data_IF_347281239541
#
_entry.id   IF_347281239541
#
_cell.length_a   1.000
_cell.length_b   1.000
_cell.length_c   1.000
_cell.angle_alpha   90.00
_cell.angle_beta   90.00
_cell.angle_gamma   90.00
#
_symmetry.space_group_name_H-M   'P 1'
#
loop_
_entity.id
_entity.type
_entity.pdbx_description
1 polymer ?
#
# COMPACT_ATOMS: atom_id res chain seq x y z
N UNK A 1 30.29 24.90 -34.42
CA UNK A 1 29.70 24.92 -33.29
C UNK A 1 28.30 24.10 -33.34
N UNK A 2 27.72 22.96 -33.12
CA UNK A 2 27.40 22.76 -31.62
C UNK A 2 27.47 20.78 -32.24
N UNK A 3 28.08 20.39 -31.32
CA UNK A 3 28.43 19.28 -31.14
C UNK A 3 27.29 18.42 -30.36
N UNK A 4 26.33 17.28 -30.87
CA UNK A 4 25.43 16.38 -30.07
C UNK A 4 26.33 14.88 -29.71
N UNK A 5 26.34 14.06 -28.60
CA UNK A 5 26.49 13.52 -27.92
C UNK A 5 25.81 12.45 -27.09
N UNK A 6 25.53 11.63 -27.88
CA UNK A 6 25.05 10.09 -27.56
C UNK A 6 25.91 9.43 -26.81
N UNK A 7 25.62 8.95 -25.59
CA UNK A 7 26.05 7.88 -24.91
C UNK A 7 25.24 7.06 -24.12
N UNK A 8 25.78 5.83 -25.45
CA UNK A 8 25.45 4.54 -24.84
C UNK A 8 25.97 3.77 -24.25
N UNK A 9 25.86 2.94 -22.97
CA UNK A 9 27.18 2.68 -21.89
C UNK A 9 26.97 0.94 -22.59
N UNK A 10 27.70 0.17 -22.85
CA UNK A 10 27.77 -0.73 -23.20
C UNK A 10 28.02 -2.20 -21.50
N UNK A 11 27.52 -3.33 -21.44
CA UNK A 11 27.33 -4.61 -20.83
C UNK A 11 28.77 -5.28 -21.22
N UNK A 12 29.64 -5.04 -20.30
CA UNK A 12 30.88 -5.98 -20.26
C UNK A 12 30.56 -7.52 -19.15
N UNK A 13 30.95 -8.55 -19.96
CA UNK A 13 30.46 -9.91 -20.03
C UNK A 13 31.34 -10.74 -19.17
N UNK A 14 32.38 -10.04 -18.90
CA UNK A 14 33.83 -10.61 -18.18
C UNK A 14 34.03 -10.92 -16.40
N UNK A 15 32.92 -11.19 -16.04
CA UNK A 15 32.75 -11.38 -14.64
C UNK A 15 32.06 -12.88 -14.06
N UNK A 16 32.33 -14.05 -14.55
CA UNK A 16 31.66 -14.92 -14.41
C UNK A 16 33.06 -16.19 -13.93
N UNK A 17 33.17 -15.77 -12.63
CA UNK A 17 33.84 -17.43 -12.08
C UNK A 17 35.23 -17.21 -11.04
N UNK A 18 34.38 -17.27 -9.66
CA UNK A 18 35.79 -17.32 -8.56
C UNK A 18 34.73 -18.39 -7.48
N UNK A 19 35.06 -19.48 -7.60
CA UNK A 19 34.34 -20.82 -7.01
C UNK A 19 34.84 -21.00 -5.37
N UNK A 20 34.16 -20.82 -4.16
CA UNK A 20 34.46 -20.97 -2.77
C UNK A 20 32.98 -21.50 -1.87
N UNK A 21 33.31 -22.47 -2.43
CA UNK A 21 31.99 -23.16 -1.26
C UNK A 21 32.28 -22.66 0.18
N UNK A 22 30.86 -21.99 0.68
CA UNK A 22 30.63 -21.99 1.88
C UNK A 22 28.89 -22.77 2.36
N UNK A 23 29.30 -23.50 3.18
CA UNK A 23 28.12 -24.02 3.89
C UNK A 23 27.99 -23.65 5.32
N UNK A 24 26.91 -23.24 5.61
CA UNK A 24 26.58 -23.50 7.79
C UNK A 24 26.71 -22.28 7.72
N UNK A 25 25.53 -21.82 7.63
CA UNK A 25 25.07 -20.81 8.55
C UNK A 25 23.55 -20.26 8.67
N UNK A 26 22.48 -21.40 8.66
CA UNK A 26 20.95 -20.91 8.81
C UNK A 26 20.88 -20.57 10.16
N UNK A 27 20.70 -19.05 9.69
CA UNK A 27 19.91 -18.61 11.37
C UNK A 27 18.83 -19.11 11.12
N UNK A 28 18.16 -19.22 12.13
CA UNK A 28 16.44 -19.75 12.25
C UNK A 28 15.56 -18.42 12.60
N UNK A 29 15.26 -17.68 11.76
CA UNK A 29 14.24 -16.61 11.92
C UNK A 29 14.22 -15.28 11.04
N UNK A 30 13.30 -15.07 10.00
CA UNK A 30 12.14 -15.39 9.92
C UNK A 30 11.80 -15.73 8.44
N UNK A 31 10.98 -16.85 8.15
CA UNK A 31 10.54 -17.00 7.23
C UNK A 31 8.62 -17.00 7.14
N UNK A 32 8.34 -15.71 6.89
CA UNK A 32 7.11 -15.77 7.30
C UNK A 32 6.58 -14.88 5.81
N UNK A 33 6.38 -15.12 4.43
CA UNK A 33 5.52 -14.69 3.49
C UNK A 33 5.59 -13.35 3.05
N UNK A 34 6.45 -12.65 3.44
CA UNK A 34 6.33 -11.15 3.03
C UNK A 34 7.21 -10.31 1.49
N UNK A 35 6.31 -11.53 0.62
CA UNK A 35 6.34 -11.40 -0.71
C UNK A 35 4.87 -10.75 -1.09
N UNK A 36 4.08 -10.19 -0.29
CA UNK A 36 2.73 -9.31 -0.54
C UNK A 36 2.42 -7.99 -0.03
N UNK A 37 1.45 -7.42 -0.82
CA UNK A 37 1.46 -5.96 -1.02
C UNK A 37 -0.40 -5.96 -1.18
N UNK A 38 -0.13 -5.17 0.52
CA UNK A 38 -1.88 -4.57 1.13
C UNK A 38 -2.36 -3.55 0.90
N UNK A 39 -3.38 -3.57 -0.30
CA UNK A 39 -3.63 -1.93 -0.77
C UNK A 39 -5.24 -2.03 0.26
N UNK A 40 -5.65 -1.06 1.18
CA UNK A 40 -6.89 -0.56 1.57
C UNK A 40 -7.50 0.79 1.24
N UNK A 41 -8.61 0.57 0.30
CA UNK A 41 -9.52 1.43 0.29
C UNK A 41 -10.30 2.50 1.62
N UNK A 42 -9.54 4.09 1.61
CA UNK A 42 -10.16 4.81 2.36
C UNK A 42 -11.50 5.08 3.12
N UNK A 43 -12.41 4.42 2.74
CA UNK A 43 -13.79 4.29 3.52
C UNK A 43 -13.82 2.93 4.49
N UNK A 44 -12.94 1.74 3.81
CA UNK A 44 -12.80 0.41 4.43
C UNK A 44 -11.88 1.05 5.89
N UNK A 45 -11.13 1.75 5.99
CA UNK A 45 -10.20 2.63 6.95
C UNK A 45 -10.84 3.11 7.62
N UNK A 46 -12.15 3.73 7.15
CA UNK A 46 -12.75 4.58 7.81
C UNK A 46 -13.69 3.88 9.23
N UNK A 47 -14.22 2.22 8.52
CA UNK A 47 -15.03 1.73 8.88
C UNK A 47 -13.91 0.92 9.84
N UNK A 48 -12.89 0.86 10.04
CA UNK A 48 -12.00 0.14 11.55
C UNK A 48 -12.06 1.62 12.69
N UNK A 49 -12.03 1.08 13.75
CA UNK A 49 -12.12 1.09 15.04
C UNK A 49 -11.12 1.71 15.44
N UNK A 50 -9.59 1.02 14.97
CA UNK A 50 -8.51 1.89 14.98
C UNK A 50 -7.58 1.29 13.86
N UNK A 51 -7.40 2.58 13.06
CA UNK A 51 -6.47 2.24 11.42
C UNK A 51 -5.37 2.15 11.85
N UNK A 52 -4.71 2.38 12.61
CA UNK A 52 -3.36 2.61 13.03
C UNK A 52 -2.61 1.33 13.21
N UNK A 53 -3.32 1.04 14.75
CA UNK A 53 -3.64 -0.46 15.38
C UNK A 53 -3.33 -1.02 13.50
N UNK A 54 -4.57 -1.46 12.89
CA UNK A 54 -4.66 -2.55 11.90
C UNK A 54 -3.27 -2.26 11.09
N UNK A 55 -2.67 -0.99 10.58
CA UNK A 55 -2.00 -0.98 9.46
C UNK A 55 -0.71 -1.54 10.60
N UNK A 56 -0.51 -1.31 11.66
CA UNK A 56 1.21 -2.04 12.38
C UNK A 56 1.01 -3.44 12.70
N UNK A 57 0.07 -4.03 12.79
CA UNK A 57 -0.46 -5.64 12.38
C UNK A 57 -0.04 -6.19 11.10
N UNK A 58 -0.89 -5.21 10.06
CA UNK A 58 -0.36 -6.02 8.45
C UNK A 58 1.21 -5.78 8.61
N UNK A 59 2.20 -4.97 8.69
CA UNK A 59 3.07 -4.78 8.20
C UNK A 59 3.92 -6.09 8.79
N UNK A 60 3.37 -6.46 9.76
CA UNK A 60 3.91 -7.71 10.28
C UNK A 60 3.97 -8.51 9.82
N UNK A 61 3.28 -9.04 8.43
CA UNK A 61 3.15 -9.95 7.68
C UNK A 61 3.13 -9.33 5.82
N UNK A 62 2.94 -8.19 5.49
CA UNK A 62 3.08 -7.89 4.52
C UNK A 62 4.55 -7.47 4.39
N UNK A 63 4.77 -7.20 3.23
CA UNK A 63 6.05 -6.54 2.37
C UNK A 63 5.46 -4.76 2.49
N UNK A 64 4.09 -4.97 1.99
CA UNK A 64 3.64 -3.51 1.64
C UNK A 64 2.82 -3.61 1.89
N UNK A 65 2.32 -1.92 2.90
CA UNK A 65 0.78 -1.25 2.97
C UNK A 65 0.70 -0.01 2.58
N UNK A 66 -0.79 0.19 2.46
CA UNK A 66 -1.22 1.26 1.87
C UNK A 66 -2.79 1.28 1.64
N UNK A 67 -2.53 3.09 1.17
CA UNK A 67 -3.89 3.51 1.18
C UNK A 67 -4.25 3.66 -0.15
N UNK A 68 -5.19 3.28 -0.75
CA UNK A 68 -6.33 3.63 -1.83
C UNK A 68 -7.48 4.03 -1.98
N UNK A 69 -7.93 5.06 -3.05
CA UNK A 69 -8.90 5.88 -2.81
C UNK A 69 -8.92 6.65 -4.42
N UNK A 70 -10.56 6.50 -4.57
CA UNK A 70 -10.98 7.52 -5.65
C UNK A 70 -11.31 9.26 -5.32
N UNK A 71 -11.33 9.10 -3.73
CA UNK A 71 -10.97 10.71 -3.44
C UNK A 71 -9.61 11.75 -3.26
N UNK A 72 -9.55 12.77 -3.74
CA UNK A 72 -8.73 13.73 -3.77
C UNK A 72 -7.04 13.44 -2.82
N UNK A 73 -6.16 12.86 -3.28
CA UNK A 73 -5.25 13.09 -2.32
C UNK A 73 -5.22 13.65 -0.75
N UNK A 74 -5.86 15.08 -1.09
CA UNK A 74 -5.33 15.77 0.24
C UNK A 74 -7.11 14.94 1.49
N UNK A 75 -7.32 14.23 0.87
CA UNK A 75 -8.43 13.94 2.08
C UNK A 75 -7.86 12.53 2.16
N UNK A 76 -7.24 11.78 1.74
CA UNK A 76 -6.37 10.56 2.16
C UNK A 76 -5.20 11.09 2.92
N UNK A 77 -4.32 12.24 2.59
CA UNK A 77 -3.36 12.17 3.27
C UNK A 77 -3.90 13.33 4.77
N UNK A 78 -4.84 14.13 4.47
CA UNK A 78 -5.68 14.31 6.26
C UNK A 78 -6.07 13.20 7.37
N UNK A 79 -6.79 12.16 6.23
CA UNK A 79 -7.32 10.99 7.35
C UNK A 79 -5.83 10.21 8.00
N UNK A 80 -4.69 9.63 7.18
CA UNK A 80 -3.56 9.05 7.55
C UNK A 80 -3.06 10.15 8.44
N UNK A 81 -2.91 11.52 8.29
CA UNK A 81 -2.04 12.01 9.62
C UNK A 81 -3.05 12.24 10.15
N UNK A 82 -4.16 12.19 10.88
CA UNK A 82 -4.85 12.71 12.05
C UNK A 82 -4.83 11.30 12.81
N UNK A 83 -5.27 10.15 12.14
CA UNK A 83 -4.81 8.87 12.56
C UNK A 83 -3.45 8.22 12.72
N UNK A 84 -3.09 8.83 12.32
CA UNK A 84 -0.96 8.27 12.43
C UNK A 84 -0.80 7.38 11.83
N UNK A 85 -1.56 7.22 10.69
CA UNK A 85 -1.35 5.60 9.79
C UNK A 85 0.06 5.76 8.93
N UNK A 86 1.00 5.47 8.68
CA UNK A 86 2.05 5.29 7.68
C UNK A 86 1.80 4.64 6.43
N UNK A 87 1.64 4.90 5.94
CA UNK A 87 1.07 4.29 3.83
C UNK A 87 2.50 4.24 3.90
N UNK A 88 3.19 3.47 2.97
CA UNK A 88 4.43 2.76 2.22
C UNK A 88 4.54 3.52 0.75
N UNK A 89 3.21 3.25 0.51
CA UNK A 89 2.58 3.96 -0.91
C UNK A 89 1.06 4.84 -0.63
N UNK A 90 0.94 5.68 -1.80
CA UNK A 90 0.20 6.47 -2.03
C UNK A 90 -0.65 6.33 -3.35
N UNK A 91 -2.19 6.57 -2.89
CA UNK A 91 -2.99 6.39 -4.15
C UNK A 91 -2.63 8.11 -5.14
N UNK A 92 -2.80 7.35 -6.64
CA UNK A 92 -2.65 8.71 -7.61
C UNK A 92 -3.87 9.16 -8.01
N UNK A 93 -3.90 10.47 -8.66
CA UNK A 93 -4.95 11.21 -8.64
C UNK A 93 -6.09 10.70 -9.91
N UNK A 94 -5.44 9.61 -10.46
CA UNK A 94 -6.51 8.70 -11.65
C UNK A 94 -7.27 7.81 -11.08
N UNK A 95 -7.38 7.65 -9.62
CA UNK A 95 -8.61 6.70 -8.94
C UNK A 95 -7.95 5.61 -8.62
N UNK A 96 -8.57 4.70 -8.10
CA UNK A 96 -8.07 3.25 -7.65
C UNK A 96 -7.44 2.37 -8.21
N UNK A 97 -8.48 2.08 -9.28
CA UNK A 97 -7.79 1.20 -10.89
C UNK A 97 -6.15 1.57 -11.24
N UNK A 98 -6.08 2.50 -11.94
CA UNK A 98 -4.45 3.14 -12.18
C UNK A 98 -3.71 3.56 -10.78
N UNK A 99 -4.15 3.45 -9.31
CA UNK A 99 -3.12 3.56 -8.46
C UNK A 99 -2.70 2.05 -8.52
N UNK A 100 -3.43 1.00 -8.56
CA UNK A 100 -3.39 -0.34 -8.22
C UNK A 100 -2.45 -1.00 -9.32
N UNK A 101 -2.75 -0.23 -10.42
CA UNK A 101 -1.76 -0.42 -11.48
C UNK A 101 0.03 -0.13 -11.74
N UNK A 102 -0.49 1.15 -10.86
CA UNK A 102 1.15 1.62 -10.69
C UNK A 102 1.34 1.18 -9.29
N UNK A 103 1.54 0.86 -8.49
CA UNK A 103 1.52 -0.09 -7.23
C UNK A 103 2.02 -1.37 -7.89
N UNK A 104 1.50 -2.53 -8.52
CA UNK A 104 1.72 -3.46 -9.13
C UNK A 104 3.05 -3.57 -9.77
N UNK A 105 3.41 -2.53 -11.11
CA UNK A 105 4.32 -2.32 -11.46
C UNK A 105 5.63 -1.71 -10.64
N UNK A 106 5.31 -1.18 -9.68
CA UNK A 106 6.66 -0.32 -8.74
C UNK A 106 6.85 -1.40 -7.47
N UNK A 107 5.73 -2.26 -7.19
CA UNK A 107 6.71 -3.43 -6.36
C UNK A 107 5.63 -5.24 -7.17
N UNK A 108 6.67 -5.73 -7.56
CA UNK A 108 6.57 -6.95 -8.11
C UNK A 108 6.62 -7.97 -7.12
N UNK A 109 5.26 -8.23 -6.08
CA UNK A 109 5.58 -8.96 -5.19
C UNK A 109 4.18 -10.22 -5.88
N UNK A 110 4.86 -11.45 -5.08
CA UNK A 110 4.05 -12.55 -5.44
C UNK A 110 2.41 -12.21 -5.36
N UNK A 111 1.76 -11.80 -3.99
CA UNK A 111 0.42 -11.72 -3.60
C UNK A 111 0.37 -9.83 -3.55
N UNK A 112 -1.09 -9.62 -4.20
CA UNK A 112 -1.40 -7.82 -4.05
C UNK A 112 -2.81 -8.21 -3.69
N UNK A 113 -3.21 -7.95 -2.69
CA UNK A 113 -4.81 -8.34 -1.74
C UNK A 113 -5.18 -6.73 -2.10
N UNK A 114 -6.59 -6.67 -2.27
CA UNK A 114 -7.13 -5.22 -2.19
C UNK A 114 -8.35 -5.20 -0.98
N UNK A 115 -8.47 -5.09 0.08
CA UNK A 115 -9.28 -4.25 1.14
C UNK A 115 -10.28 -3.66 0.90
N UNK A 116 -11.45 -3.61 0.66
CA UNK A 116 -12.89 -2.52 0.44
C UNK A 116 -13.82 -3.28 1.07
N UNK A 117 -14.94 -2.49 1.64
CA UNK A 117 -16.18 -2.78 1.59
C UNK A 117 -16.92 -2.47 0.63
N UNK A 118 -16.54 -2.07 -0.51
CA UNK A 118 -17.14 -1.48 -1.65
C UNK A 118 -17.60 -2.33 -2.53
N UNK A 119 -18.38 -3.39 -3.12
CA UNK A 119 -18.21 -4.26 -3.97
C UNK A 119 -17.49 -3.68 -5.85
N UNK A 120 -18.00 -2.59 -5.70
CA UNK A 120 -17.55 -1.81 -7.49
C UNK A 120 -15.68 -1.86 -6.98
N UNK A 121 -15.40 -2.11 -6.28
CA UNK A 121 -13.87 -2.18 -5.79
C UNK A 121 -13.17 -3.29 -6.39
N UNK A 122 -13.73 -4.90 -6.08
CA UNK A 122 -14.11 -6.36 -6.86
C UNK A 122 -13.63 -6.34 -8.41
N UNK A 123 -14.51 -5.51 -9.08
CA UNK A 123 -14.24 -5.55 -10.50
C UNK A 123 -13.42 -4.99 -10.80
N UNK A 124 -12.97 -3.30 -10.42
CA UNK A 124 -11.37 -2.90 -10.52
C UNK A 124 -10.46 -3.77 -10.08
N UNK A 125 -10.16 -4.34 -8.89
CA UNK A 125 -9.37 -5.40 -8.63
C UNK A 125 -8.96 -6.28 -9.59
N UNK A 126 -9.94 -7.18 -9.81
CA UNK A 126 -9.66 -8.23 -10.74
C UNK A 126 -9.50 -7.67 -12.41
N UNK A 127 -9.59 -6.62 -12.42
CA UNK A 127 -9.27 -6.39 -13.90
C UNK A 127 -8.19 -5.86 -13.76
N UNK A 128 -6.68 -5.56 -12.74
CA UNK A 128 -5.83 -5.37 -12.61
C UNK A 128 -5.02 -6.54 -12.08
N UNK A 129 -5.52 -7.68 -11.60
CA UNK A 129 -5.39 -9.30 -11.19
C UNK A 129 -4.72 -8.73 -9.57
N UNK A 130 -5.83 -8.10 -8.87
CA UNK A 130 -5.38 -7.72 -7.52
C UNK A 130 -6.79 -9.16 -7.17
N UNK A 131 -6.36 -9.29 -5.84
CA UNK A 131 -7.24 -10.14 -4.74
C UNK A 131 -8.10 -9.31 -4.02
N UNK A 132 -9.59 -9.25 -4.10
CA UNK A 132 -10.40 -8.52 -3.47
C UNK A 132 -10.59 -9.51 -2.08
N UNK A 133 -10.44 -8.73 -0.85
CA UNK A 133 -11.04 -9.08 -0.54
C UNK A 133 -11.91 -8.18 0.82
N UNK A 134 -13.27 -8.58 0.77
CA UNK A 134 -13.94 -7.62 2.24
C UNK A 134 -13.47 -7.53 2.94
N UNK A 135 -13.72 -6.40 3.46
CA UNK A 135 -13.61 -5.62 4.84
C UNK A 135 -13.69 -6.23 5.90
N UNK A 136 -14.93 -7.02 6.33
CA UNK A 136 -15.21 -7.66 7.19
C UNK A 136 -14.97 -9.15 7.16
N UNK A 137 -14.52 -9.64 6.17
CA UNK A 137 -13.26 -10.64 6.06
C UNK A 137 -12.36 -10.59 6.65
N UNK A 138 -11.35 -9.61 5.80
CA UNK A 138 -10.39 -9.27 6.76
C UNK A 138 -9.86 -9.11 8.05
N UNK A 139 -11.22 -8.28 8.45
CA UNK A 139 -11.20 -7.83 9.79
C UNK A 139 -11.31 -9.19 10.35
N UNK A 140 -12.23 -9.92 10.60
CA UNK A 140 -12.95 -11.27 11.08
C UNK A 140 -11.30 -12.54 11.11
N UNK A 141 -10.76 -12.58 9.97
CA UNK A 141 -9.52 -13.38 9.72
C UNK A 141 -8.45 -12.81 10.66
N UNK A 142 -8.02 -11.39 10.32
CA UNK A 142 -7.52 -10.95 11.21
C UNK A 142 -7.28 -10.29 12.89
N UNK A 143 -8.61 -10.51 13.05
CA UNK A 143 -8.93 -9.93 14.52
C UNK A 143 -9.16 -8.50 14.44
N UNK A 144 -9.27 -7.39 13.41
CA UNK A 144 -9.20 -6.52 13.80
C UNK A 144 -10.51 -5.92 14.27
N UNK A 145 -10.77 -4.89 14.67
CA UNK A 145 -12.13 -4.41 15.21
C UNK A 145 -12.65 -3.40 14.33
N UNK A 146 -14.00 -3.47 13.87
CA UNK A 146 -14.96 -2.25 13.26
C UNK A 146 -15.68 -1.17 13.90
N UNK A 147 -15.60 -0.10 13.85
CA UNK A 147 -16.21 0.69 14.41
C UNK A 147 -17.60 0.82 14.07
N UNK A 148 -18.39 1.14 15.56
CA UNK A 148 -19.60 1.06 15.37
C UNK A 148 -20.59 1.90 14.98
N UNK A 149 -20.09 3.34 14.38
CA UNK A 149 -19.95 4.41 13.59
C UNK A 149 -19.15 4.62 12.92
N UNK A 150 -19.01 4.61 11.41
CA UNK A 150 -18.01 5.10 10.41
C UNK A 150 -17.91 6.82 10.67
N UNK A 151 -17.09 7.02 10.92
CA UNK A 151 -16.54 8.58 10.93
C UNK A 151 -16.40 9.33 9.71
N UNK A 152 -17.15 9.56 8.95
CA UNK A 152 -17.42 10.59 7.77
C UNK A 152 -17.01 11.84 8.11
N UNK A 153 -15.58 11.91 8.34
CA UNK A 153 -14.67 12.89 8.67
C UNK A 153 -14.76 14.09 7.93
N UNK A 154 -15.55 14.78 7.76
CA UNK A 154 -15.55 16.09 6.78
C UNK A 154 -14.20 16.80 6.05
N UNK A 155 -13.71 16.60 4.92
CA UNK A 155 -12.85 17.38 4.70
C UNK A 155 -12.40 18.55 4.97
N UNK A 156 -13.70 19.44 5.14
CA UNK A 156 -13.60 20.68 5.41
C UNK A 156 -13.74 21.16 6.87
N UNK A 157 -13.91 20.25 7.46
CA UNK A 157 -13.59 20.63 8.73
C UNK A 157 -12.05 20.94 9.56
N UNK A 158 -10.97 20.81 9.29
CA UNK A 158 -9.81 20.78 8.81
C UNK A 158 -9.60 22.37 8.48
N UNK A 159 -9.77 23.25 8.61
CA UNK A 159 -9.61 24.67 8.25
C UNK A 159 -10.44 25.99 9.11
N UNK A 160 -10.66 25.84 10.46
CA UNK A 160 -10.91 27.02 11.32
C UNK A 160 -9.06 27.34 11.60
N UNK A 161 -8.72 27.85 11.10
CA UNK A 161 -6.94 28.70 11.28
C UNK A 161 -7.65 29.60 12.07
N UNK A 162 -7.92 29.37 13.34
CA UNK A 162 -8.66 30.63 13.69
C UNK A 162 -7.33 31.74 14.83
N UNK A 163 -5.89 31.08 14.29
CA UNK A 163 -4.65 31.42 14.98
C UNK A 163 -4.04 32.40 13.21
N UNK A 164 -4.51 33.59 13.33
CA UNK A 164 -3.28 34.26 12.76
C UNK A 164 -3.51 35.82 13.68
N UNK A 165 -2.53 36.04 13.78
CA UNK A 165 -2.21 37.32 15.03
C UNK A 165 -2.49 38.58 14.41
#
# INVERSE_FOLDING_TARGET
MINIISDTYPIDKDQLNHSGIRTDGGAPGGNGDADMTLAFELEALRALADPNSVFNDARQWTEYVGVVSEKPTYVVTNFTRKHRVRQDFFSGPRGVEASLENVKQQFETARHVLISDNQTDADVADNVDWEFLPLEDAASAAGWELAETTEADDPFESSERDDWP
#
